data_IF_676498502595
#
_entry.id   IF_676498502595
#
_cell.length_a   1.000
_cell.length_b   1.000
_cell.length_c   1.000
_cell.angle_alpha   90.00
_cell.angle_beta   90.00
_cell.angle_gamma   90.00
#
_symmetry.space_group_name_H-M   'P 1'
#
loop_
_entity.id
_entity.type
_entity.pdbx_description
1 polymer ?
#
# COMPACT_ATOMS: atom_id res chain seq x y z
N UNK A 1 8.94 -6.34 4.11
CA UNK A 1 7.78 -6.36 3.96
C UNK A 1 6.93 -7.02 3.29
N UNK A 2 6.11 -7.35 3.34
CA UNK A 2 5.06 -8.53 2.49
C UNK A 2 3.70 -7.92 1.88
N UNK A 3 4.75 -7.14 0.35
CA UNK A 3 3.73 -6.85 -0.40
C UNK A 3 2.24 -6.75 -0.37
N UNK A 4 2.04 -8.57 -0.46
CA UNK A 4 0.49 -8.43 -0.47
C UNK A 4 -0.36 -8.29 0.90
N UNK A 5 0.41 -8.09 1.90
CA UNK A 5 -0.09 -7.57 3.07
C UNK A 5 -0.84 -6.52 2.73
N UNK A 6 0.30 -5.17 2.27
CA UNK A 6 0.15 -3.93 2.15
C UNK A 6 -0.87 -3.66 1.20
N UNK A 7 -0.98 -4.30 -0.14
CA UNK A 7 -1.97 -4.26 -1.19
C UNK A 7 -3.32 -4.26 -0.29
N UNK A 8 -3.64 -5.25 0.41
CA UNK A 8 -4.65 -5.95 1.19
C UNK A 8 -5.18 -5.00 1.95
N UNK A 9 -4.84 -4.62 2.62
CA UNK A 9 -4.44 -2.87 3.76
C UNK A 9 -5.15 -2.06 3.03
N UNK A 10 -4.31 -1.82 2.12
CA UNK A 10 -4.95 -0.56 1.37
C UNK A 10 -6.39 -0.56 0.16
N UNK A 11 -6.22 -1.98 -0.22
CA UNK A 11 -7.60 -2.04 -1.01
C UNK A 11 -8.89 -2.51 0.12
N UNK A 12 -8.80 -2.34 1.59
CA UNK A 12 -9.44 -2.51 2.50
C UNK A 12 -10.14 -1.07 2.54
N UNK A 13 -8.80 -0.08 2.83
CA UNK A 13 -9.59 1.49 2.79
C UNK A 13 -9.70 1.77 1.56
N UNK A 14 -9.87 0.74 0.83
CA UNK A 14 -10.40 1.77 -0.63
C UNK A 14 -9.29 2.66 -1.43
N UNK A 15 -8.37 2.51 -1.24
CA UNK A 15 -7.23 2.53 -2.15
C UNK A 15 -7.14 1.65 -3.60
N UNK A 16 -6.67 2.66 -4.65
CA UNK A 16 -6.89 1.81 -5.85
C UNK A 16 -5.95 1.13 -6.36
N UNK A 17 -4.50 1.18 -5.29
CA UNK A 17 -3.03 1.09 -5.48
C UNK A 17 -2.33 0.99 -4.33
N UNK A 18 -1.38 0.14 -3.91
CA UNK A 18 0.11 0.23 -3.03
C UNK A 18 1.14 -0.24 -3.16
N UNK A 19 2.07 0.71 -2.53
CA UNK A 19 3.70 0.14 -2.71
C UNK A 19 4.35 -0.04 -1.23
N UNK A 20 5.17 -0.66 -1.33
CA UNK A 20 6.23 -1.10 -0.39
C UNK A 20 7.09 0.13 -0.75
N UNK A 21 7.92 0.88 0.13
CA UNK A 21 8.69 1.97 0.43
C UNK A 21 9.75 0.68 0.84
N UNK A 22 10.79 -0.12 0.42
CA UNK A 22 12.14 -0.28 0.67
C UNK A 22 12.80 0.57 1.32
N UNK A 23 12.77 1.90 1.26
CA UNK A 23 14.00 3.21 2.02
C UNK A 23 13.43 3.83 3.54
N UNK A 24 11.65 3.91 3.69
CA UNK A 24 11.75 3.86 4.65
C UNK A 24 10.54 2.76 5.35
N UNK A 25 10.71 1.40 4.86
CA UNK A 25 10.12 0.15 5.32
C UNK A 25 8.35 0.36 5.60
N UNK A 26 7.94 1.34 4.95
CA UNK A 26 6.40 1.63 5.03
C UNK A 26 5.80 1.21 4.22
N UNK A 27 4.28 0.99 4.13
CA UNK A 27 2.99 0.72 2.87
C UNK A 27 3.05 2.42 2.69
N UNK A 28 2.79 2.18 1.20
CA UNK A 28 1.89 3.73 0.69
C UNK A 28 1.05 3.13 -0.07
N UNK A 29 -0.41 3.46 0.26
CA UNK A 29 -1.21 3.25 -0.55
C UNK A 29 -1.67 4.73 -1.90
N UNK A 30 -2.48 4.33 -2.77
CA UNK A 30 -2.09 5.63 -4.09
C UNK A 30 -3.83 5.61 -4.21
N UNK A 31 -4.44 6.47 -3.87
CA UNK A 31 -5.89 6.75 -4.25
C UNK A 31 -6.00 7.67 -5.51
N UNK A 32 -6.77 7.41 -6.86
CA UNK A 32 -6.93 8.98 -7.09
C UNK A 32 -7.24 10.25 -6.55
N UNK A 33 -6.50 11.61 -6.42
CA UNK A 33 -6.35 12.87 -5.55
C UNK A 33 -8.17 13.37 -5.50
#
# INVERSE_FOLDING_TARGET
MNVDNCANMCRGEGFSAARCSTFRRRCVCIKQC
#
